data_IF_758485041422
#
_entry.id   IF_758485041422
#
_cell.length_a   1.000
_cell.length_b   1.000
_cell.length_c   1.000
_cell.angle_alpha   90.00
_cell.angle_beta   90.00
_cell.angle_gamma   90.00
#
_symmetry.space_group_name_H-M   'P 1'
#
loop_
_entity.id
_entity.type
_entity.pdbx_description
1 polymer ?
#
# COMPACT_ATOMS: atom_id res chain seq x y z
N UNK A 1 -10.49 -24.48 -23.77
CA UNK A 1 -9.75 -25.06 -22.65
C UNK A 1 -10.55 -25.34 -21.70
N UNK A 2 -10.06 -26.54 -21.19
CA UNK A 2 -10.42 -26.86 -19.92
C UNK A 2 -9.89 -26.68 -19.10
N UNK A 3 -10.49 -25.36 -17.34
CA UNK A 3 -10.04 -24.81 -16.81
C UNK A 3 -9.83 -26.01 -15.55
N UNK A 4 -8.48 -25.87 -15.29
CA UNK A 4 -8.12 -26.48 -14.23
C UNK A 4 -9.14 -26.63 -12.65
N UNK A 5 -8.91 -27.47 -11.89
CA UNK A 5 -10.03 -27.62 -10.26
C UNK A 5 -8.84 -26.51 -9.51
N UNK A 6 -7.53 -26.45 -9.67
CA UNK A 6 -6.08 -25.53 -9.11
C UNK A 6 -6.84 -23.73 -9.86
N UNK A 7 -7.05 -23.95 -10.93
CA UNK A 7 -7.26 -22.39 -11.42
C UNK A 7 -8.74 -22.12 -10.74
N UNK A 8 -9.73 -23.41 -10.50
CA UNK A 8 -11.01 -22.34 -9.91
C UNK A 8 -10.95 -21.57 -8.85
N UNK A 9 -9.76 -23.10 -7.85
CA UNK A 9 -9.83 -22.48 -6.66
C UNK A 9 -8.84 -21.63 -6.23
N UNK A 10 -7.88 -21.14 -7.01
CA UNK A 10 -6.92 -19.81 -6.92
C UNK A 10 -8.46 -18.51 -7.07
N UNK A 11 -9.14 -18.84 -8.39
CA UNK A 11 -10.00 -17.90 -8.66
C UNK A 11 -11.00 -17.38 -7.51
N UNK A 12 -11.36 -18.15 -7.06
CA UNK A 12 -12.36 -18.69 -5.78
C UNK A 12 -11.65 -18.05 -4.93
N UNK A 13 -10.85 -18.12 -4.28
CA UNK A 13 -9.81 -17.65 -3.48
C UNK A 13 -9.41 -15.94 -3.69
N UNK A 14 -8.98 -15.53 -4.95
CA UNK A 14 -9.26 -14.28 -5.21
C UNK A 14 -10.72 -13.80 -5.04
N UNK A 15 -11.03 -13.72 -5.70
CA UNK A 15 -12.99 -13.53 -5.56
C UNK A 15 -13.06 -12.85 -3.61
N UNK A 16 -12.85 -13.91 -3.11
CA UNK A 16 -13.22 -14.03 -1.42
C UNK A 16 -12.06 -12.98 -0.94
N UNK A 17 -10.94 -13.31 -1.09
CA UNK A 17 -9.97 -11.97 -0.98
C UNK A 17 -10.78 -10.50 -1.40
N UNK A 18 -10.89 -10.50 -2.40
CA UNK A 18 -11.32 -8.76 -2.54
C UNK A 18 -12.77 -8.23 -1.92
N UNK A 19 -13.49 -9.72 -2.18
CA UNK A 19 -15.00 -9.75 -1.28
C UNK A 19 -14.68 -8.78 0.34
N UNK A 20 -13.58 -9.93 1.10
CA UNK A 20 -13.68 -9.34 2.21
C UNK A 20 -12.51 -7.99 2.38
N UNK A 21 -12.08 -7.33 1.48
CA UNK A 21 -11.22 -6.50 1.48
C UNK A 21 -12.05 -5.15 1.48
N UNK A 22 -13.14 -5.18 0.50
CA UNK A 22 -13.88 -4.46 0.10
C UNK A 22 -14.38 -4.07 1.77
N UNK A 23 -15.55 -5.08 2.19
CA UNK A 23 -16.28 -4.90 2.95
C UNK A 23 -15.47 -4.71 4.49
N UNK A 24 -14.03 -4.52 4.43
CA UNK A 24 -13.33 -3.94 5.10
C UNK A 24 -13.39 -2.86 5.20
N UNK A 25 -13.20 -2.82 3.96
CA UNK A 25 -12.80 -0.90 3.66
C UNK A 25 -14.79 0.06 4.08
N UNK A 26 -15.94 -0.68 4.11
CA UNK A 26 -17.02 -0.30 4.35
C UNK A 26 -17.31 -0.69 5.66
N UNK A 27 -17.03 -1.27 6.29
CA UNK A 27 -17.32 -1.34 7.80
C UNK A 27 -15.94 -0.16 8.10
N UNK A 28 -14.78 -0.05 8.22
CA UNK A 28 -14.28 0.98 9.04
C UNK A 28 -14.68 1.94 8.17
N UNK A 29 -15.23 2.53 6.91
CA UNK A 29 -15.33 3.61 6.86
C UNK A 29 -16.72 4.12 7.35
N UNK A 30 -18.06 3.23 7.11
CA UNK A 30 -19.48 3.95 7.12
C UNK A 30 -19.79 3.09 8.78
N UNK A 31 -19.30 2.07 9.41
CA UNK A 31 -19.67 1.01 10.22
C UNK A 31 -20.94 0.24 9.94
N UNK A 32 -22.03 0.29 10.08
CA UNK A 32 -23.20 -0.40 10.37
C UNK A 32 -23.40 -0.80 8.45
N UNK A 33 -23.22 -1.63 7.58
CA UNK A 33 -23.40 -1.84 6.38
C UNK A 33 -24.52 -3.15 6.32
N UNK A 34 -25.04 -2.76 4.82
CA UNK A 34 -25.67 -4.12 4.11
C UNK A 34 -24.82 -5.15 3.68
N UNK A 35 -24.57 -6.47 4.35
CA UNK A 35 -24.40 -7.32 3.25
C UNK A 35 -25.54 -8.20 2.66
N UNK A 36 -24.50 -8.26 0.97
CA UNK A 36 -25.23 -8.04 -0.08
C UNK A 36 -24.45 -9.46 -0.77
N UNK A 37 -24.68 -10.74 -0.87
CA UNK A 37 -23.90 -12.06 -1.81
C UNK A 37 -24.74 -12.49 -2.36
N UNK A 38 -25.84 -12.36 -2.84
CA UNK A 38 -26.69 -12.90 -3.89
C UNK A 38 -26.32 -12.11 -5.32
N UNK A 39 -26.51 -11.97 -6.36
CA UNK A 39 -26.97 -11.60 -7.50
C UNK A 39 -27.65 -10.02 -8.19
N UNK A 40 -29.07 -10.72 -6.98
CA UNK A 40 -29.78 -9.68 -7.08
C UNK A 40 -29.83 -8.41 -5.84
N UNK A 41 -29.87 -7.23 -6.34
CA UNK A 41 -29.59 -5.84 -5.39
C UNK A 41 -30.56 -5.67 -4.63
N UNK A 42 -31.02 -6.23 -3.07
CA UNK A 42 -31.35 -6.01 -2.43
C UNK A 42 -31.99 -4.22 -1.65
N UNK A 43 -32.35 -3.14 -2.55
CA UNK A 43 -32.35 -1.74 -1.64
C UNK A 43 -32.67 -1.70 -0.05
N UNK A 44 -33.30 -2.76 -0.07
CA UNK A 44 -33.97 -2.88 1.80
C UNK A 44 -33.19 -3.69 2.33
N UNK A 45 -32.16 -3.85 2.06
CA UNK A 45 -31.27 -5.16 2.88
C UNK A 45 -30.98 -4.43 4.03
N UNK A 46 -31.45 -5.12 5.46
CA UNK A 46 -30.91 -4.25 6.83
C UNK A 46 -29.67 -4.32 7.01
N UNK A 47 -29.17 -3.16 7.67
CA UNK A 47 -27.69 -2.74 7.91
C UNK A 47 -27.18 -4.10 8.77
N UNK A 48 -26.07 -4.90 8.83
CA UNK A 48 -25.71 -5.60 9.64
C UNK A 48 -24.75 -5.03 10.43
N UNK A 49 -24.66 -5.42 11.36
CA UNK A 49 -23.52 -5.43 12.76
C UNK A 49 -22.23 -5.22 12.52
N UNK A 50 -21.22 -4.43 12.76
CA UNK A 50 -19.72 -4.33 12.06
C UNK A 50 -19.36 -5.43 12.97
N UNK A 51 -20.00 -6.44 13.99
CA UNK A 51 -19.25 -7.43 14.57
C UNK A 51 -19.20 -8.76 13.14
N UNK A 52 -20.95 -8.94 12.95
CA UNK A 52 -21.17 -9.66 11.87
C UNK A 52 -20.25 -9.52 10.71
N UNK A 53 -20.16 -8.19 10.16
CA UNK A 53 -19.63 -7.56 8.98
C UNK A 53 -17.85 -8.43 8.75
N UNK A 54 -17.50 -8.12 9.90
CA UNK A 54 -16.02 -8.61 10.40
C UNK A 54 -16.02 -10.22 10.28
N UNK A 55 -17.04 -11.00 11.07
CA UNK A 55 -17.32 -12.38 10.69
C UNK A 55 -17.16 -12.89 9.49
N UNK A 56 -18.10 -12.24 8.36
CA UNK A 56 -18.07 -12.36 6.48
C UNK A 56 -16.25 -12.46 6.53
N UNK A 57 -15.79 -11.10 6.36
CA UNK A 57 -14.35 -10.87 6.45
C UNK A 57 -13.36 -11.96 6.91
N UNK A 58 -13.47 -12.55 7.88
CA UNK A 58 -12.92 -13.16 8.68
C UNK A 58 -12.54 -14.89 7.77
N UNK A 59 -14.48 -14.92 7.30
CA UNK A 59 -14.48 -16.29 6.91
C UNK A 59 -14.15 -16.45 5.18
N UNK A 60 -14.28 -15.18 4.53
CA UNK A 60 -13.66 -15.22 2.99
C UNK A 60 -12.11 -15.04 3.77
N UNK A 61 -11.18 -14.70 4.06
CA UNK A 61 -10.00 -14.17 4.10
C UNK A 61 -9.25 -16.01 4.54
N UNK A 62 -10.31 -16.45 5.43
CA UNK A 62 -9.85 -17.95 5.51
C UNK A 62 -10.05 -19.13 4.39
N UNK A 63 -10.81 -18.43 3.63
CA UNK A 63 -11.10 -19.39 1.98
C UNK A 63 -9.89 -18.75 1.09
N UNK A 64 -9.51 -17.42 1.27
CA UNK A 64 -7.83 -17.04 0.21
C UNK A 64 -6.82 -17.47 0.91
N UNK A 65 -6.95 -17.69 2.19
CA UNK A 65 -5.44 -18.24 2.55
C UNK A 65 -5.29 -19.47 2.12
N UNK A 66 -6.45 -20.30 1.97
CA UNK A 66 -6.06 -22.24 1.76
C UNK A 66 -6.03 -21.78 0.40
N UNK A 67 -5.97 -20.86 -0.49
CA UNK A 67 -6.97 -20.89 -1.77
C UNK A 67 -5.50 -20.14 -2.61
N UNK A 68 -4.99 -19.21 -2.09
CA UNK A 68 -4.30 -17.90 -2.48
C UNK A 68 -1.92 -18.86 -2.62
N UNK A 69 -1.69 -18.93 -3.26
CA UNK A 69 -0.28 -19.94 -3.65
C UNK A 69 0.35 -18.58 -2.91
N UNK A 70 1.63 -19.48 -2.53
CA UNK A 70 2.57 -18.75 -1.44
C UNK A 70 3.64 -17.81 -2.77
N UNK A 71 3.61 -18.42 -3.93
CA UNK A 71 4.39 -17.85 -4.89
C UNK A 71 3.62 -18.25 -6.22
N UNK A 72 3.21 -17.21 -7.20
CA UNK A 72 2.45 -17.77 -8.76
C UNK A 72 3.85 -17.88 -9.32
N UNK A 73 3.98 -18.45 -10.34
CA UNK A 73 4.96 -18.84 -11.92
C UNK A 73 4.90 -17.97 -12.50
N UNK A 74 4.04 -17.55 -13.31
CA UNK A 74 3.74 -17.03 -14.70
C UNK A 74 2.62 -15.63 -14.72
N UNK A 75 2.76 -15.22 -15.59
CA UNK A 75 1.47 -13.81 -15.93
C UNK A 75 0.52 -14.61 -16.42
N UNK A 76 -0.87 -13.93 -15.91
CA UNK A 76 -0.94 -12.81 -15.56
C UNK A 76 -0.90 -12.39 -14.11
N UNK A 77 -0.37 -13.19 -13.23
CA UNK A 77 -0.32 -13.44 -11.86
C UNK A 77 0.87 -12.80 -11.20
N UNK A 78 1.92 -13.39 -12.09
CA UNK A 78 3.15 -12.86 -11.32
C UNK A 78 3.80 -12.25 -12.36
N UNK A 79 4.96 -11.31 -12.02
CA UNK A 79 5.69 -10.23 -13.56
C UNK A 79 6.89 -10.07 -12.66
N UNK A 80 8.25 -10.47 -13.29
CA UNK A 80 9.31 -9.69 -13.09
C UNK A 80 9.62 -10.41 -11.36
N UNK A 81 9.49 -11.71 -11.18
CA UNK A 81 9.32 -12.88 -10.07
C UNK A 81 8.68 -12.29 -8.80
N UNK A 82 7.54 -11.05 -8.52
CA UNK A 82 6.80 -10.79 -7.66
C UNK A 82 5.32 -11.20 -8.33
N UNK A 83 4.61 -11.51 -7.11
CA UNK A 83 3.10 -11.99 -7.27
C UNK A 83 2.45 -10.38 -7.78
N UNK A 84 1.39 -10.12 -8.89
CA UNK A 84 0.53 -8.94 -9.02
C UNK A 84 -0.75 -9.43 -8.48
N UNK A 85 -0.86 -11.06 -8.64
CA UNK A 85 -2.22 -10.93 -7.65
C UNK A 85 -2.31 -11.15 -5.73
N UNK A 86 -3.21 -11.08 -5.73
CA UNK A 86 -3.05 -11.84 -4.09
C UNK A 86 -2.65 -13.06 -3.53
N UNK A 87 -1.48 -13.16 -3.08
CA UNK A 87 -0.86 -14.18 -2.55
C UNK A 87 -1.05 -14.91 -1.26
N UNK A 88 -0.80 -16.11 -0.71
CA UNK A 88 -0.84 -16.50 0.55
C UNK A 88 -0.76 -15.28 1.48
N UNK A 89 0.68 -14.87 1.41
CA UNK A 89 1.22 -13.96 2.15
C UNK A 89 0.90 -12.14 2.19
N UNK A 90 0.20 -12.16 1.03
CA UNK A 90 -0.59 -10.93 1.29
C UNK A 90 -2.05 -11.27 2.20
N UNK A 91 -2.31 -12.11 1.79
CA UNK A 91 -3.94 -12.52 2.75
C UNK A 91 -3.17 -12.52 4.38
N UNK A 92 -2.26 -13.01 4.66
CA UNK A 92 -2.03 -13.63 5.92
C UNK A 92 -1.69 -11.96 6.74
N UNK A 93 -1.12 -11.15 5.82
CA UNK A 93 -0.87 -9.82 6.76
C UNK A 93 -1.85 -8.70 5.94
N UNK A 94 -2.75 -9.02 5.91
CA UNK A 94 -4.60 -8.56 5.85
C UNK A 94 -4.95 -8.89 6.70
N UNK A 95 -4.94 -10.07 7.26
CA UNK A 95 -5.51 -10.90 8.54
C UNK A 95 -5.06 -10.19 10.04
N UNK A 96 -3.52 -10.12 9.38
CA UNK A 96 -2.83 -9.22 10.71
C UNK A 96 -3.10 -8.08 11.16
N UNK A 97 -3.72 -6.95 9.88
CA UNK A 97 -3.99 -5.94 10.25
C UNK A 97 -4.92 -5.47 10.52
N UNK A 98 -6.58 -6.57 10.13
CA UNK A 98 -7.75 -6.65 10.41
C UNK A 98 -8.10 -7.27 11.95
N UNK A 99 -7.17 -8.28 12.81
CA UNK A 99 -7.27 -8.69 13.84
C UNK A 99 -6.57 -7.23 14.76
N UNK A 100 -5.62 -6.71 14.48
CA UNK A 100 -5.28 -5.41 15.63
C UNK A 100 -6.31 -4.71 15.34
N UNK A 101 -7.46 -4.12 14.22
CA UNK A 101 -8.23 -3.52 14.12
C UNK A 101 -9.52 -3.66 14.79
N UNK A 102 -10.21 -5.29 14.66
CA UNK A 102 -10.40 -5.80 15.73
C UNK A 102 -10.28 -5.95 17.61
N UNK A 103 -9.04 -6.07 17.45
CA UNK A 103 -8.70 -5.83 19.00
C UNK A 103 -8.98 -4.59 19.53
N UNK A 104 -9.02 -3.31 18.67
CA UNK A 104 -9.35 -1.92 18.83
C UNK A 104 -10.59 -1.68 19.12
N UNK A 105 -10.90 -0.33 18.80
CA UNK A 105 -12.06 0.44 18.81
C UNK A 105 -12.47 -0.03 17.57
N UNK A 106 -13.81 -0.16 17.03
CA UNK A 106 -14.66 -0.24 18.10
C UNK A 106 -15.32 -1.61 18.65
N UNK A 107 -14.57 -2.43 17.83
CA UNK A 107 -15.16 -3.82 18.58
C UNK A 107 -14.58 -4.18 19.90
N UNK A 108 -13.38 -3.45 20.64
CA UNK A 108 -12.30 -3.86 21.70
C UNK A 108 -12.05 -5.32 21.90
N UNK A 109 -11.87 -5.79 21.16
CA UNK A 109 -11.66 -7.74 21.41
C UNK A 109 -10.33 -7.52 22.32
N UNK A 110 -9.62 -6.85 22.36
CA UNK A 110 -8.51 -6.75 23.37
C UNK A 110 -7.15 -8.00 22.98
N UNK A 111 -6.84 -8.48 24.23
CA UNK A 111 -5.47 -9.21 23.91
C UNK A 111 -5.74 -10.68 22.92
N UNK A 112 -6.67 -11.36 22.79
CA UNK A 112 -6.58 -12.18 22.12
C UNK A 112 -6.39 -11.96 20.67
N UNK A 113 -6.87 -10.76 20.62
CA UNK A 113 -6.96 -10.38 18.81
C UNK A 113 -5.71 -9.94 18.56
N UNK A 114 -4.96 -9.47 19.10
CA UNK A 114 -3.54 -8.58 19.35
C UNK A 114 -3.00 -10.13 18.88
N UNK A 115 -2.89 -11.56 19.72
CA UNK A 115 -2.07 -12.32 19.95
C UNK A 115 -2.36 -12.81 18.49
N UNK A 116 -4.08 -12.70 18.01
CA UNK A 116 -4.02 -13.48 16.45
C UNK A 116 -3.31 -12.69 15.39
N UNK A 117 -3.23 -11.37 15.78
CA UNK A 117 -3.02 -10.43 15.21
C UNK A 117 -0.94 -10.77 14.68
N UNK A 118 -0.47 -10.90 15.89
CA UNK A 118 1.10 -11.14 15.89
C UNK A 118 1.34 -12.76 15.13
N UNK A 119 0.35 -13.53 15.62
CA UNK A 119 0.63 -14.99 15.11
C UNK A 119 0.62 -14.54 13.54
N UNK A 120 -0.45 -14.16 12.92
CA UNK A 120 -0.53 -14.07 11.25
C UNK A 120 0.90 -12.88 10.33
N UNK A 121 0.96 -12.09 11.61
CA UNK A 121 2.03 -11.10 11.08
C UNK A 121 3.59 -11.93 10.69
N UNK A 122 3.94 -12.99 11.65
CA UNK A 122 5.12 -13.64 12.33
C UNK A 122 4.80 -14.64 11.28
N UNK A 123 3.85 -15.18 11.04
CA UNK A 123 4.00 -16.63 9.81
C UNK A 123 4.59 -15.26 8.12
N UNK A 124 4.34 -14.15 8.41
CA UNK A 124 4.49 -13.62 6.60
C UNK A 124 5.90 -13.52 7.23
N UNK A 125 6.69 -13.23 8.05
CA UNK A 125 8.01 -12.96 8.61
C UNK A 125 8.73 -14.22 8.30
N UNK A 126 8.29 -14.98 9.08
CA UNK A 126 8.91 -16.54 8.66
C UNK A 126 8.66 -17.32 7.44
N UNK A 127 8.12 -17.17 6.71
CA UNK A 127 7.43 -17.02 5.25
C UNK A 127 8.76 -16.30 4.51
N UNK A 128 9.62 -15.17 4.67
CA UNK A 128 9.50 -14.18 4.19
C UNK A 128 11.33 -14.79 4.72
N UNK A 129 11.72 -14.75 5.80
CA UNK A 129 12.77 -15.24 6.40
C UNK A 129 13.12 -16.56 5.95
N UNK A 130 12.96 -17.84 5.80
CA UNK A 130 12.98 -18.80 5.31
C UNK A 130 12.54 -19.26 3.53
N UNK A 131 12.68 -18.54 3.24
CA UNK A 131 12.23 -18.24 1.18
C UNK A 131 10.49 -18.61 0.63
N UNK A 132 10.09 -19.04 1.98
CA UNK A 132 8.77 -19.63 1.11
C UNK A 132 8.04 -18.44 0.50
N UNK A 133 8.30 -17.03 0.89
CA UNK A 133 7.71 -16.02 0.05
C UNK A 133 9.18 -15.43 -0.10
N UNK A 134 9.24 -14.47 -1.79
CA UNK A 134 9.94 -13.74 -1.82
C UNK A 134 10.12 -12.53 -1.39
N UNK A 135 9.24 -12.11 -0.46
CA UNK A 135 9.56 -11.07 0.43
C UNK A 135 11.02 -10.31 0.94
N UNK A 136 10.98 -9.05 0.82
CA UNK A 136 12.38 -8.81 1.65
C UNK A 136 12.51 -7.51 1.71
N UNK A 137 13.00 -7.25 2.45
CA UNK A 137 13.31 -5.10 2.84
C UNK A 137 14.69 -4.99 1.62
N UNK A 138 14.28 -3.77 1.21
CA UNK A 138 15.16 -2.89 0.27
C UNK A 138 15.78 -2.78 1.19
N UNK A 139 17.46 -1.84 0.98
CA UNK A 139 18.56 -1.56 1.68
C UNK A 139 18.36 0.10 1.90
N UNK A 140 17.60 0.56 1.14
CA UNK A 140 17.22 1.58 1.19
C UNK A 140 15.77 2.18 1.37
N UNK A 141 15.59 3.44 2.03
CA UNK A 141 14.04 4.04 1.99
C UNK A 141 13.42 4.53 0.53
N UNK A 142 14.51 5.31 -0.19
CA UNK A 142 14.29 6.19 -1.15
C UNK A 142 13.84 5.20 -2.65
N UNK A 143 14.38 3.73 -2.44
CA UNK A 143 14.09 2.74 -2.87
C UNK A 143 12.98 1.92 -3.10
N UNK A 144 12.08 2.39 -2.14
CA UNK A 144 11.07 1.46 -1.98
C UNK A 144 10.12 2.57 -2.96
N UNK A 145 10.08 3.57 -3.29
CA UNK A 145 9.63 4.45 -4.18
C UNK A 145 10.25 4.80 -5.57
N UNK A 146 11.38 4.21 -5.52
CA UNK A 146 11.79 4.80 -7.13
C UNK A 146 11.44 3.38 -8.24
N UNK A 147 11.18 4.06 -8.86
CA UNK A 147 10.85 3.82 -10.78
C UNK A 147 11.78 2.43 -11.01
N UNK A 148 13.33 2.66 -10.40
CA UNK A 148 13.81 1.31 -10.55
C UNK A 148 13.50 0.08 -10.40
N UNK A 149 12.45 0.07 -8.98
CA UNK A 149 11.90 -1.04 -8.19
C UNK A 149 9.93 -1.10 -8.49
N UNK A 150 9.47 -0.40 -9.68
CA UNK A 150 7.89 -0.17 -9.65
C UNK A 150 7.91 -1.09 -9.69
N UNK A 151 8.19 -2.12 -10.97
CA UNK A 151 7.57 -3.77 -11.28
C UNK A 151 8.23 -4.54 -10.63
N UNK A 152 9.02 -5.00 -9.77
CA UNK A 152 9.55 -5.58 -9.02
C UNK A 152 10.45 -5.62 -7.67
N UNK A 153 9.61 -4.97 -7.15
CA UNK A 153 9.41 -4.16 -5.48
C UNK A 153 9.43 -5.54 -4.66
N UNK A 154 10.57 -6.60 -3.91
CA UNK A 154 10.36 -7.20 -3.15
C UNK A 154 9.47 -6.87 -1.79
N UNK A 155 9.12 -5.53 -1.26
CA UNK A 155 9.03 -5.34 0.03
C UNK A 155 7.43 -5.25 -0.62
N UNK A 156 6.87 -4.90 -1.46
CA UNK A 156 5.02 -5.17 -1.65
C UNK A 156 4.77 -6.91 -1.68
N UNK A 157 3.70 -6.62 -0.92
CA UNK A 157 2.93 -8.07 -0.45
C UNK A 157 1.86 -7.85 -1.56
N UNK A 158 1.30 -6.53 -1.08
CA UNK A 158 -0.13 -6.12 -1.79
C UNK A 158 0.36 -4.98 -2.73
N UNK A 159 -0.15 -4.88 -3.72
CA UNK A 159 0.05 -3.38 -4.69
C UNK A 159 -1.32 -3.82 -6.05
N UNK A 160 -1.65 -2.12 -6.64
CA UNK A 160 -2.16 -1.86 -7.76
C UNK A 160 -1.02 -1.59 -8.90
N UNK A 161 -0.91 -2.43 -10.05
CA UNK A 161 0.54 -2.06 -10.70
C UNK A 161 -0.49 -1.49 -12.16
N UNK A 162 0.07 -0.89 -12.55
CA UNK A 162 -0.23 0.19 -13.44
C UNK A 162 0.42 -0.31 -14.78
N UNK A 163 -0.16 -0.04 -15.98
CA UNK A 163 0.38 -0.17 -17.41
C UNK A 163 0.39 1.06 -18.31
N UNK A 164 1.54 1.85 -18.64
CA UNK A 164 1.19 2.91 -19.41
C UNK A 164 0.25 2.92 -20.89
N UNK A 165 0.76 1.44 -21.11
CA UNK A 165 0.28 1.19 -22.78
C UNK A 165 -1.10 1.05 -22.57
N UNK A 166 -1.75 1.22 -21.72
CA UNK A 166 -3.48 1.03 -21.82
C UNK A 166 -3.64 2.41 -21.86
N UNK A 167 -4.55 2.78 -22.78
CA UNK A 167 -5.29 4.26 -22.88
C UNK A 167 -6.29 4.20 -21.89
N UNK A 168 -6.30 5.26 -20.81
CA UNK A 168 -7.44 5.72 -19.86
C UNK A 168 -7.11 5.12 -18.15
N UNK A 169 -5.55 4.86 -18.10
CA UNK A 169 -5.11 4.68 -16.70
C UNK A 169 -4.88 6.10 -16.04
N UNK A 170 -5.59 6.55 -15.09
CA UNK A 170 -5.70 7.84 -14.69
C UNK A 170 -5.03 6.99 -13.24
N UNK A 171 -3.48 7.35 -13.11
CA UNK A 171 -3.46 7.44 -11.33
C UNK A 171 -3.39 8.82 -10.84
N UNK A 172 -4.51 9.38 -10.02
CA UNK A 172 -5.15 10.11 -9.53
C UNK A 172 -3.75 10.73 -8.83
N UNK A 173 -3.44 9.96 -8.14
CA UNK A 173 -1.94 10.57 -6.84
C UNK A 173 -1.12 11.29 -7.44
N UNK A 174 -0.33 11.00 -8.70
CA UNK A 174 0.82 11.65 -9.26
C UNK A 174 0.33 13.07 -9.41
N UNK A 175 -0.87 13.10 -10.54
CA UNK A 175 -1.52 14.85 -10.58
C UNK A 175 -1.68 15.42 -9.97
N UNK A 176 -2.21 14.81 -9.21
CA UNK A 176 -2.81 15.95 -7.73
C UNK A 176 -1.34 16.01 -6.59
N UNK A 177 -0.61 15.20 -6.87
CA UNK A 177 0.24 15.62 -5.97
C UNK A 177 1.34 16.65 -6.40
N UNK A 178 2.01 17.18 -7.47
CA UNK A 178 2.58 17.52 -7.79
C UNK A 178 2.16 18.80 -8.39
N UNK A 179 3.51 19.72 -8.46
CA UNK A 179 3.10 21.01 -8.35
C UNK A 179 2.79 20.77 -10.66
N UNK A 180 1.78 22.42 -11.04
CA UNK A 180 1.65 22.53 -11.70
C UNK A 180 2.96 22.67 -12.78
N UNK A 181 4.38 23.30 -12.33
CA UNK A 181 4.96 23.33 -12.89
C UNK A 181 5.59 21.71 -13.55
N UNK A 182 5.54 20.61 -12.87
CA UNK A 182 5.97 19.15 -12.70
C UNK A 182 5.38 18.68 -13.61
N UNK A 183 4.15 19.49 -13.64
CA UNK A 183 3.36 18.68 -14.72
C UNK A 183 2.03 18.01 -13.91
N UNK A 184 2.14 18.61 -12.86
CA UNK A 184 0.63 17.86 -11.89
C UNK A 184 -0.46 19.16 -12.01
N UNK A 185 -1.32 18.90 -11.17
CA UNK A 185 -2.27 19.64 -10.44
C UNK A 185 -1.97 20.69 -9.50
N UNK A 186 -1.24 20.22 -8.90
CA UNK A 186 -0.88 21.29 -7.26
C UNK A 186 -2.13 21.17 -6.36
N UNK A 187 -2.59 19.83 -6.29
CA UNK A 187 -4.50 19.90 -5.49
C UNK A 187 -3.78 19.55 -4.02
N UNK A 188 -2.55 19.00 -4.18
CA UNK A 188 -2.25 18.17 -2.79
C UNK A 188 -0.67 18.57 -2.62
N UNK A 189 -0.75 19.31 -1.06
CA UNK A 189 1.10 19.36 -0.70
C UNK A 189 1.06 19.13 0.77
N UNK A 190 1.92 19.04 1.23
CA UNK A 190 2.68 18.51 2.29
C UNK A 190 2.41 20.43 3.67
N UNK A 191 2.13 20.16 4.58
CA UNK A 191 1.93 21.17 5.20
C UNK A 191 3.15 21.57 5.85
N UNK A 192 3.53 22.52 5.71
CA UNK A 192 4.43 23.78 6.31
C UNK A 192 5.41 23.33 7.44
N UNK A 193 4.47 23.35 8.40
CA UNK A 193 4.54 23.30 9.95
C UNK A 193 5.86 21.60 10.16
N UNK A 194 4.69 20.65 9.56
CA UNK A 194 4.74 19.29 9.49
C UNK A 194 6.15 19.16 8.90
N UNK A 195 6.69 19.77 7.74
CA UNK A 195 7.88 19.70 7.13
C UNK A 195 9.17 20.21 7.98
N UNK A 196 8.68 21.17 8.46
CA UNK A 196 9.88 21.68 8.87
C UNK A 196 10.14 21.03 10.39
N UNK A 197 9.42 20.43 11.02
CA UNK A 197 9.94 19.67 12.29
C UNK A 197 10.10 18.01 11.94
N UNK A 198 9.58 17.68 10.61
CA UNK A 198 9.96 16.32 10.04
C UNK A 198 11.00 16.19 10.10
N UNK A 199 11.82 14.81 10.95
CA UNK A 199 13.46 14.80 11.30
C UNK A 199 14.24 15.02 9.87
N UNK A 200 15.13 15.37 9.69
CA UNK A 200 16.15 15.31 8.74
C UNK A 200 16.71 13.53 8.50
N UNK A 201 16.63 13.08 7.26
CA UNK A 201 16.82 11.87 7.02
C UNK A 201 16.77 11.27 6.04
N UNK A 202 16.62 9.95 5.85
CA UNK A 202 16.29 9.26 4.61
C UNK A 202 14.66 9.01 4.54
N UNK A 203 13.76 9.49 5.20
CA UNK A 203 12.69 9.03 5.15
C UNK A 203 11.76 10.50 4.72
N UNK A 204 12.82 11.80 5.31
CA UNK A 204 12.18 13.17 4.55
C UNK A 204 12.97 13.43 3.55
N UNK A 205 13.62 12.66 3.05
CA UNK A 205 14.42 12.80 1.42
C UNK A 205 13.96 12.26 0.65
N UNK A 206 13.21 11.10 1.22
CA UNK A 206 12.09 10.18 -0.22
C UNK A 206 11.01 10.85 -0.11
N UNK A 207 10.59 11.45 0.62
CA UNK A 207 9.02 12.13 0.72
C UNK A 207 9.13 13.03 0.16
N UNK A 208 9.93 14.17 0.24
CA UNK A 208 9.59 15.68 -0.36
C UNK A 208 10.62 15.79 -1.29
N UNK A 209 10.78 16.68 -2.55
CA UNK A 209 11.35 17.36 -3.47
C UNK A 209 11.77 18.17 -2.48
N UNK A 210 13.49 18.02 -2.70
CA UNK A 210 14.51 19.48 -2.33
C UNK A 210 14.56 20.05 -3.04
N UNK A 211 14.37 20.71 -4.18
CA UNK A 211 14.18 21.57 -4.92
C UNK A 211 13.08 21.33 -6.37
N UNK A 212 11.91 22.73 -6.45
CA UNK A 212 11.22 22.68 -7.43
C UNK A 212 11.94 23.27 -9.02
N UNK A 213 11.83 22.99 -10.02
CA UNK A 213 11.93 23.48 -10.91
C UNK A 213 11.04 24.57 -11.47
N UNK A 214 11.17 25.74 -11.87
CA UNK A 214 10.30 27.06 -11.66
C UNK A 214 10.09 27.44 -13.20
N UNK A 215 9.46 28.57 -13.91
CA UNK A 215 9.66 28.70 -14.75
C UNK A 215 10.89 29.35 -16.05
N UNK A 216 11.50 29.93 -15.23
CA UNK A 216 12.90 30.08 -15.33
C UNK A 216 14.03 28.81 -16.35
N UNK A 217 13.77 28.03 -15.16
CA UNK A 217 14.56 26.46 -16.12
C UNK A 217 15.28 26.18 -14.71
N UNK A 218 15.38 27.14 -13.79
CA UNK A 218 16.33 26.94 -12.53
C UNK A 218 15.42 25.97 -11.48
N UNK A 219 16.75 25.81 -10.61
CA UNK A 219 16.04 24.75 -9.67
C UNK A 219 16.38 25.37 -8.09
N UNK A 220 14.97 25.75 -7.55
CA UNK A 220 14.87 26.61 -6.74
C UNK A 220 14.30 25.75 -5.63
N UNK A 221 14.53 26.22 -4.12
CA UNK A 221 14.28 25.65 -2.94
C UNK A 221 12.74 26.69 -2.61
N UNK A 222 11.58 25.23 -3.02
CA UNK A 222 10.03 26.03 -3.08
C UNK A 222 9.36 26.68 -2.31
N UNK A 223 10.20 27.58 -1.19
CA UNK A 223 9.37 28.83 -0.13
C UNK A 223 10.50 29.56 -0.36
N UNK A 224 11.62 29.91 -0.77
CA UNK A 224 12.34 30.92 0.17
C UNK A 224 12.80 31.99 -1.16
N UNK A 225 12.62 31.45 -2.24
CA UNK A 225 13.03 32.26 -3.38
C UNK A 225 12.58 33.96 -3.97
N UNK A 226 12.03 33.97 -3.75
CA UNK A 226 11.07 35.16 -3.99
C UNK A 226 10.31 35.92 -2.76
N UNK A 227 10.46 37.40 -2.80
CA UNK A 227 10.37 38.53 -1.87
C UNK A 227 9.45 39.21 -3.10
N UNK A 228 7.88 39.39 -3.53
CA UNK A 228 7.30 38.49 -2.97
C UNK A 228 7.12 36.87 -3.19
N UNK A 229 7.16 35.98 -2.61
CA UNK A 229 7.25 34.83 -2.46
C UNK A 229 6.31 34.69 -4.07
N UNK A 230 6.91 33.80 -5.33
CA UNK A 230 6.38 33.10 -6.35
C UNK A 230 5.08 32.17 -5.66
N UNK A 231 3.98 32.80 -6.40
CA UNK A 231 2.21 31.91 -6.30
C UNK A 231 2.47 30.94 -6.81
N UNK A 232 3.58 30.41 -7.47
CA UNK A 232 4.16 28.96 -8.10
C UNK A 232 4.06 28.08 -7.31
N UNK A 233 4.47 27.85 -6.03
CA UNK A 233 4.85 26.50 -4.62
C UNK A 233 4.75 27.80 -3.70
N UNK A 234 3.74 26.81 -3.61
CA UNK A 234 3.85 27.92 -1.34
C UNK A 234 3.86 26.90 -0.04
N UNK A 235 3.61 25.36 -0.86
CA UNK A 235 4.51 24.53 0.47
C UNK A 235 5.42 23.18 -0.62
N UNK A 236 5.32 22.42 0.22
CA UNK A 236 6.53 21.06 0.19
C UNK A 236 5.63 20.05 -0.47
N UNK A 237 6.29 19.52 -1.87
CA UNK A 237 5.46 18.67 -2.95
C UNK A 237 6.18 17.17 -2.67
N UNK A 238 4.97 16.48 -2.45
CA UNK A 238 5.50 15.27 -2.24
C UNK A 238 6.37 14.22 -3.58
N UNK A 239 7.52 13.44 -3.25
CA UNK A 239 7.98 12.98 -4.41
C UNK A 239 7.77 11.82 -4.67
N UNK A 240 7.41 10.87 -3.25
CA UNK A 240 6.87 9.64 -3.31
C UNK A 240 6.11 8.66 -4.58
N UNK A 241 5.05 9.24 -5.46
CA UNK A 241 4.34 9.40 -6.49
C UNK A 241 4.98 9.93 -7.90
N UNK A 242 6.01 10.71 -7.81
CA UNK A 242 6.43 11.24 -8.67
C UNK A 242 7.42 9.93 -9.64
N UNK A 243 7.18 10.01 -11.13
CA UNK A 243 8.00 9.12 -11.83
C UNK A 243 8.93 9.95 -12.26
N UNK A 244 9.84 9.44 -12.93
CA UNK A 244 11.12 9.89 -13.32
C UNK A 244 11.46 9.12 -14.57
N UNK A 245 11.88 9.01 -15.99
CA UNK A 245 12.74 8.31 -16.85
C UNK A 245 13.98 8.18 -16.65
N UNK A 246 14.48 8.75 -15.44
CA UNK A 246 15.97 8.14 -14.80
C UNK A 246 15.10 7.26 -13.61
N UNK A 247 15.11 6.12 -14.44
CA UNK A 247 14.88 5.08 -13.42
C UNK A 247 16.02 4.25 -11.75
N UNK A 248 16.75 5.36 -11.70
CA UNK A 248 17.28 5.76 -10.73
C UNK A 248 16.64 5.90 -9.60
N UNK A 249 17.37 5.71 -8.32
CA UNK A 249 17.29 6.69 -6.93
C UNK A 249 16.74 8.03 -6.69
N UNK A 250 17.31 8.80 -7.49
CA UNK A 250 16.86 10.37 -7.70
C UNK A 250 16.38 10.73 -9.08
N UNK A 251 15.31 11.70 -8.49
CA UNK A 251 15.23 12.19 -9.37
C UNK A 251 15.24 13.49 -10.53
N UNK A 252 14.92 12.91 -11.67
CA UNK A 252 15.51 13.87 -12.76
C UNK A 252 14.70 14.54 -13.37
N UNK A 253 14.66 16.17 -12.84
CA UNK A 253 14.44 17.14 -12.97
C UNK A 253 14.75 17.50 -14.68
N UNK A 254 15.33 16.96 -15.52
CA UNK A 254 15.90 17.32 -17.03
C UNK A 254 14.99 16.45 -17.66
N UNK A 255 14.24 15.41 -17.34
CA UNK A 255 13.36 14.40 -17.65
C UNK A 255 12.41 15.17 -18.29
N UNK A 256 11.85 15.37 -19.86
CA UNK A 256 11.32 15.97 -20.40
C UNK A 256 9.88 14.93 -20.43
N UNK A 257 9.80 13.53 -19.96
CA UNK A 257 8.52 12.77 -19.86
C UNK A 257 7.59 13.58 -18.85
N UNK A 258 6.22 14.10 -19.63
CA UNK A 258 5.37 14.63 -19.23
C UNK A 258 4.90 13.49 -17.90
N UNK A 259 4.92 14.09 -16.23
CA UNK A 259 4.21 13.12 -15.64
C UNK A 259 2.66 13.40 -15.94
N UNK A 260 2.05 12.57 -16.60
CA UNK A 260 0.70 12.43 -17.54
C UNK A 260 -0.10 11.70 -16.29
N UNK A 261 -1.38 11.96 -16.49
CA UNK A 261 -2.51 11.43 -15.69
C UNK A 261 -2.39 9.32 -16.12
N UNK A 262 -1.63 8.98 -17.46
CA UNK A 262 -1.07 7.99 -17.60
C UNK A 262 0.34 7.45 -16.86
N UNK A 263 0.46 7.78 -15.63
CA UNK A 263 1.99 7.40 -15.09
C UNK A 263 1.80 5.62 -14.60
N UNK A 264 2.39 4.91 -14.55
CA UNK A 264 2.61 3.42 -14.38
C UNK A 264 3.29 3.07 -12.90
N UNK A 265 3.30 4.16 -11.92
CA UNK A 265 3.52 3.71 -10.51
C UNK A 265 3.12 3.06 -9.87
N UNK A 266 3.27 1.67 -9.14
CA UNK A 266 2.49 1.07 -8.23
C UNK A 266 2.39 1.71 -6.87
N UNK A 267 0.92 1.71 -6.87
CA UNK A 267 -0.03 2.21 -5.59
C UNK A 267 0.62 0.48 -4.58
N UNK A 268 1.20 0.64 -3.70
CA UNK A 268 1.69 -0.26 -2.83
C UNK A 268 0.80 0.20 -1.36
N UNK A 269 -0.56 -1.04 -1.70
CA UNK A 269 -1.14 -1.27 -0.21
C UNK A 269 -0.84 -2.02 1.00
N UNK A 270 0.18 -3.31 0.83
CA UNK A 270 0.75 -3.59 2.20
C UNK A 270 2.04 -3.92 1.96
N UNK A 271 2.87 -3.25 2.45
CA UNK A 271 4.58 -3.75 2.68
C UNK A 271 5.50 -4.41 3.47
N UNK A 272 6.24 -5.41 3.48
CA UNK A 272 6.64 -6.19 4.67
C UNK A 272 7.05 -4.91 5.69
N UNK A 273 7.90 -4.21 5.79
CA UNK A 273 7.97 -3.20 6.73
C UNK A 273 6.92 -2.89 7.31
N UNK A 274 5.52 -2.65 6.84
CA UNK A 274 4.24 -2.39 8.00
C UNK A 274 3.97 -3.98 8.70
N UNK A 275 4.11 -4.68 7.97
CA UNK A 275 3.99 -5.91 8.70
C UNK A 275 4.77 -6.02 9.70
N UNK A 276 5.98 -6.38 9.82
CA UNK A 276 7.26 -5.68 10.79
C UNK A 276 6.30 -5.07 12.08
N UNK A 277 6.24 -3.66 11.90
CA UNK A 277 5.70 -2.84 12.45
C UNK A 277 4.27 -3.54 13.57
N UNK A 278 3.49 -4.13 12.55
CA UNK A 278 2.26 -4.67 12.77
C UNK A 278 2.44 -5.80 13.87
N UNK A 279 3.41 -6.66 13.80
CA UNK A 279 4.13 -7.75 14.87
C UNK A 279 4.55 -6.90 15.94
N UNK A 280 5.59 -5.74 15.75
CA UNK A 280 5.77 -5.68 17.31
C UNK A 280 4.57 -5.09 18.11
N UNK A 281 3.54 -3.91 17.17
CA UNK A 281 2.62 -3.27 18.28
C UNK A 281 1.78 -4.40 18.51
N UNK A 282 1.44 -5.41 18.28
CA UNK A 282 0.45 -6.62 18.34
C UNK A 282 0.89 -7.15 19.84
N UNK A 283 2.47 -7.71 19.85
CA UNK A 283 3.36 -8.11 20.20
C UNK A 283 2.92 -7.35 22.53
N UNK A 284 3.49 -6.04 21.99
CA UNK A 284 3.59 -4.51 23.02
C UNK A 284 2.46 -4.81 23.48
N UNK A 285 1.21 -4.27 22.87
CA UNK A 285 -0.49 -4.47 22.69
C UNK A 285 -1.13 -5.71 24.15
N UNK A 286 -0.70 -6.57 23.13
CA UNK A 286 -0.73 -7.94 24.33
C UNK A 286 -0.22 -7.94 25.42
N UNK A 287 0.64 -7.43 25.77
CA UNK A 287 1.40 -7.18 26.92
C UNK A 287 2.82 -7.78 27.44
N UNK A 288 3.14 -7.93 26.11
CA UNK A 288 4.65 -9.02 26.29
C UNK A 288 5.76 -8.35 25.35
N UNK A 289 6.56 -8.64 25.40
CA UNK A 289 8.01 -7.73 24.97
C UNK A 289 9.04 -8.97 25.00
N UNK A 290 8.87 -8.94 23.45
CA UNK A 290 10.18 -10.28 23.03
C UNK A 290 11.47 -9.85 22.28
N UNK A 291 12.47 -10.38 22.17
CA UNK A 291 13.75 -9.85 21.21
C UNK A 291 13.22 -9.73 19.66
N UNK A 292 12.51 -10.34 19.41
CA UNK A 292 12.19 -10.41 17.59
C UNK A 292 11.31 -8.92 17.85
N UNK A 293 10.51 -8.90 18.65
CA UNK A 293 9.35 -7.42 18.51
C UNK A 293 10.09 -6.16 18.41
N UNK A 294 11.18 -6.32 19.26
CA UNK A 294 12.35 -5.21 19.20
C UNK A 294 12.82 -5.20 17.92
N UNK A 295 13.14 -5.81 17.49
CA UNK A 295 14.00 -6.36 16.62
C UNK A 295 13.59 -5.71 15.04
N UNK A 296 11.95 -6.08 14.74
CA UNK A 296 11.13 -5.43 13.73
C UNK A 296 11.03 -4.25 14.23
N UNK A 297 11.38 -3.45 14.71
CA UNK A 297 10.72 -2.26 15.38
C UNK A 297 12.56 -1.11 14.42
#
# INVERSE_FOLDING_TARGET
PDVSAEDIKQALAQAHYWRAYSYFYLVTTWGKVPVMLEEEIDYNAPLKSIEEVYELILSDLKIAEEGCPAMYSSEPYARNGINIAVSQGAVKATMAYIYMCMAGWPLNKGTEYYDLAAQKAEEVIDGAENGTYYYKLLDQYSQVYSMAYNENNPEVLLGVYYNRDRTAQMIPLTDFLLDMKQGGWGDTNGEIKFWKEFPEGPRKDATYFPKIMLADGELHDWWYDTDPPSREVVAPVFMKTAESSARGMEFDYTDPTPLSANGEKTVQIIRLSQVYCWYAEAIGRSGKVTAKAVEML
#
